data_IF_177102625241
#
_entry.id   IF_177102625241
#
_cell.length_a   1.000
_cell.length_b   1.000
_cell.length_c   1.000
_cell.angle_alpha   90.00
_cell.angle_beta   90.00
_cell.angle_gamma   90.00
#
_symmetry.space_group_name_H-M   'P 1'
#
loop_
_entity.id
_entity.type
_entity.pdbx_description
1 polymer ?
#
# COMPACT_ATOMS: atom_id res chain seq x y z
N UNK A 1 9.41 26.32 -1.47
CA UNK A 1 7.82 26.20 -1.44
C UNK A 1 7.33 25.55 -0.70
N UNK A 2 6.43 25.90 -0.49
CA UNK A 2 5.36 25.60 0.94
C UNK A 2 4.39 25.19 0.36
N UNK A 3 3.89 23.83 0.09
CA UNK A 3 2.45 23.41 0.01
C UNK A 3 2.67 22.57 1.19
N UNK A 4 1.57 22.11 1.77
CA UNK A 4 1.77 20.84 2.83
C UNK A 4 1.66 19.74 1.80
N UNK A 5 2.38 18.49 2.77
CA UNK A 5 2.75 17.34 2.02
C UNK A 5 1.55 16.20 2.37
N UNK A 6 1.12 15.02 1.59
CA UNK A 6 0.35 14.16 1.90
C UNK A 6 1.04 12.95 1.50
N UNK A 7 1.51 12.26 2.71
CA UNK A 7 2.00 10.68 2.38
C UNK A 7 1.09 9.76 2.22
N UNK A 8 0.55 9.27 0.80
CA UNK A 8 -0.67 8.37 0.80
C UNK A 8 -0.21 6.99 1.11
N UNK A 9 1.01 6.57 1.77
CA UNK A 9 1.39 5.01 1.66
C UNK A 9 2.43 5.07 2.88
N UNK A 10 2.51 4.84 3.76
CA UNK A 10 3.67 4.92 4.57
C UNK A 10 3.43 3.56 5.44
N UNK A 11 4.57 2.54 5.49
CA UNK A 11 4.11 1.35 6.11
C UNK A 11 4.80 1.50 7.75
N UNK A 12 4.35 0.50 8.66
CA UNK A 12 4.61 0.45 9.87
C UNK A 12 4.39 -1.14 10.34
N UNK A 13 5.25 -0.93 11.32
CA UNK A 13 5.91 -2.50 11.99
C UNK A 13 7.08 -3.54 11.45
N UNK A 14 7.31 -4.50 11.61
CA UNK A 14 8.26 -5.91 11.25
C UNK A 14 8.13 -6.46 10.47
N UNK A 15 8.39 -6.82 9.27
CA UNK A 15 8.11 -7.42 8.18
C UNK A 15 9.76 -8.73 8.25
N UNK A 16 8.85 -9.46 8.48
CA UNK A 16 9.86 -10.80 8.13
C UNK A 16 11.18 -10.95 7.18
N UNK A 17 10.64 -10.71 5.67
CA UNK A 17 10.51 -10.31 4.85
C UNK A 17 11.69 -9.26 3.84
N UNK A 18 11.33 -7.78 5.01
CA UNK A 18 11.17 -6.83 4.33
C UNK A 18 12.24 -5.71 5.29
N UNK A 19 11.68 -4.68 5.41
CA UNK A 19 12.10 -3.76 6.00
C UNK A 19 11.30 -3.72 7.71
N UNK A 20 12.46 -3.21 8.39
CA UNK A 20 11.96 -2.88 10.08
C UNK A 20 11.09 -1.43 9.96
N UNK A 21 10.03 -1.47 9.29
CA UNK A 21 9.31 0.28 9.29
C UNK A 21 9.09 0.83 10.77
N UNK A 22 9.81 1.44 11.07
CA UNK A 22 10.09 2.14 12.54
C UNK A 22 9.68 3.64 12.62
N UNK A 23 8.14 3.96 13.15
CA UNK A 23 7.38 4.93 12.99
C UNK A 23 8.35 6.40 13.74
N UNK A 24 9.17 6.06 14.97
CA UNK A 24 10.31 7.22 15.17
C UNK A 24 11.11 7.85 14.18
N UNK A 25 11.51 6.51 13.14
CA UNK A 25 12.11 7.27 12.08
C UNK A 25 11.77 7.96 11.31
N UNK A 26 10.37 7.50 10.75
CA UNK A 26 9.01 7.70 9.88
C UNK A 26 9.03 9.48 10.43
N UNK A 27 8.48 9.79 11.59
CA UNK A 27 8.09 11.32 12.12
C UNK A 27 9.24 11.79 12.10
N UNK A 28 10.82 11.44 12.01
CA UNK A 28 11.83 12.24 11.65
C UNK A 28 12.10 12.77 10.45
N UNK A 29 12.03 12.04 9.99
CA UNK A 29 11.84 11.87 7.93
C UNK A 29 10.73 12.90 7.69
N UNK A 30 9.54 12.80 7.73
CA UNK A 30 8.81 13.05 7.30
C UNK A 30 8.37 14.65 7.82
N UNK A 31 9.06 15.20 8.75
CA UNK A 31 8.93 16.89 9.02
C UNK A 31 10.09 17.49 8.53
N UNK A 32 11.60 16.59 8.44
CA UNK A 32 12.53 17.20 7.64
C UNK A 32 12.29 17.12 6.20
N UNK A 33 10.83 16.87 5.43
CA UNK A 33 10.63 16.66 4.29
C UNK A 33 9.22 17.72 4.20
N UNK A 34 8.54 18.02 5.29
CA UNK A 34 7.57 19.29 5.40
C UNK A 34 6.41 18.39 5.33
N UNK A 35 6.31 16.67 5.42
CA UNK A 35 4.75 15.95 5.80
C UNK A 35 3.96 16.46 6.27
N UNK A 36 2.44 16.40 6.48
CA UNK A 36 2.33 16.92 7.63
C UNK A 36 1.01 16.10 7.83
N UNK A 37 0.89 15.00 7.07
CA UNK A 37 -0.34 14.27 6.79
C UNK A 37 0.40 12.51 6.16
N UNK A 38 -0.34 11.85 6.72
CA UNK A 38 0.31 10.40 6.21
C UNK A 38 -0.62 9.29 6.44
N UNK A 39 -0.89 8.28 5.71
CA UNK A 39 -1.86 6.94 5.72
C UNK A 39 -0.82 6.15 6.35
N UNK A 40 -1.20 5.56 6.99
CA UNK A 40 -0.06 4.68 8.38
C UNK A 40 -0.98 3.10 7.88
N UNK A 41 -0.17 2.28 6.99
CA UNK A 41 -0.59 0.84 6.76
C UNK A 41 0.41 0.25 7.60
N UNK A 42 0.12 -1.36 8.03
CA UNK A 42 0.91 -2.50 8.53
C UNK A 42 1.38 -2.75 7.74
N UNK A 43 2.59 -3.11 7.90
CA UNK A 43 3.66 -4.42 7.13
C UNK A 43 2.39 -5.94 6.82
N UNK A 44 2.62 -6.23 5.48
CA UNK A 44 1.59 -7.41 5.29
C UNK A 44 1.64 -8.38 6.14
N UNK A 45 3.12 -8.78 6.30
CA UNK A 45 3.77 -10.27 7.25
C UNK A 45 3.87 -9.35 8.89
N UNK A 46 3.64 -8.84 9.64
CA UNK A 46 3.76 -8.35 10.72
C UNK A 46 4.11 -9.33 11.63
N UNK A 47 5.54 -9.01 12.31
CA UNK A 47 5.58 -9.56 13.48
C UNK A 47 5.09 -9.12 14.73
N UNK A 48 4.02 -9.34 15.09
CA UNK A 48 3.35 -8.71 16.65
C UNK A 48 4.37 -9.62 18.12
N UNK A 49 4.66 -8.55 18.58
CA UNK A 49 5.27 -8.69 19.77
C UNK A 49 4.84 -8.70 21.03
N UNK A 50 4.40 -9.69 21.71
CA UNK A 50 3.63 -9.65 23.25
C UNK A 50 4.49 -10.21 24.22
N UNK A 51 4.11 -9.76 25.12
CA UNK A 51 4.98 -10.09 26.77
C UNK A 51 5.65 -11.70 26.55
N UNK A 52 5.11 -11.97 26.38
CA UNK A 52 6.14 -13.59 26.58
C UNK A 52 5.14 -14.34 25.52
N UNK A 53 5.50 -14.09 24.02
CA UNK A 53 5.00 -14.48 22.55
C UNK A 53 4.96 -13.46 21.76
N UNK A 54 5.65 -14.32 20.52
CA UNK A 54 5.60 -13.37 18.96
C UNK A 54 4.51 -14.38 18.29
N UNK A 55 4.02 -13.53 17.12
CA UNK A 55 3.06 -14.34 15.72
C UNK A 55 3.33 -13.48 14.93
N UNK A 56 3.16 -14.52 13.59
CA UNK A 56 3.08 -13.88 12.46
C UNK A 56 1.59 -14.17 12.35
N UNK A 57 0.64 -13.17 12.11
CA UNK A 57 -0.92 -13.34 11.84
C UNK A 57 -0.83 -14.18 10.45
N UNK A 58 -0.44 -13.63 9.52
CA UNK A 58 -0.72 -14.44 7.98
C UNK A 58 0.39 -14.74 7.36
N UNK A 59 0.96 -16.19 7.27
CA UNK A 59 2.01 -16.50 6.47
C UNK A 59 0.86 -17.55 5.63
N UNK A 60 1.85 -17.49 4.28
CA UNK A 60 1.29 -18.97 3.62
C UNK A 60 2.23 -19.83 2.81
N UNK A 61 1.93 -21.12 2.65
CA UNK A 61 2.56 -22.37 2.72
C UNK A 61 1.65 -22.93 1.21
N UNK A 62 2.31 -23.41 0.36
CA UNK A 62 2.23 -24.68 -0.52
C UNK A 62 1.79 -26.10 0.05
N UNK A 63 0.45 -26.66 -0.39
CA UNK A 63 0.37 -27.95 0.62
C UNK A 63 -0.60 -28.79 -0.82
N UNK A 64 0.03 -29.67 -1.08
CA UNK A 64 -0.77 -30.44 -2.31
C UNK A 64 -1.30 -29.73 -3.58
N UNK A 65 -0.61 -28.91 -3.76
CA UNK A 65 -0.92 -27.35 -4.97
C UNK A 65 -2.24 -26.26 -4.07
N UNK A 66 -2.21 -26.66 -3.06
CA UNK A 66 -3.28 -25.49 -2.55
C UNK A 66 -2.73 -24.76 -1.65
N UNK A 67 -3.23 -23.35 -1.71
CA UNK A 67 -2.73 -22.15 -0.61
C UNK A 67 -3.01 -22.64 0.78
N UNK A 68 -2.20 -22.77 1.59
CA UNK A 68 -2.41 -22.92 3.33
C UNK A 68 -2.08 -21.68 3.90
N UNK A 69 -3.32 -21.01 4.55
CA UNK A 69 -2.78 -20.05 4.97
C UNK A 69 -2.31 -20.76 6.65
N UNK A 70 -1.26 -19.48 7.56
CA UNK A 70 -1.21 -20.42 8.94
C UNK A 70 -0.78 -18.62 9.89
N UNK A 71 -1.24 -18.93 10.66
CA UNK A 71 -0.75 -18.33 11.45
C UNK A 71 0.03 -19.04 12.82
N UNK A 72 1.61 -18.32 12.81
CA UNK A 72 2.36 -19.15 13.57
C UNK A 72 2.65 -18.36 15.18
N UNK A 73 2.83 -18.87 16.09
CA UNK A 73 3.23 -18.47 17.43
C UNK A 73 4.39 -18.94 18.13
N UNK A 74 5.11 -18.12 18.47
CA UNK A 74 6.17 -18.43 19.04
C UNK A 74 6.16 -18.01 20.42
N UNK A 75 6.32 -18.68 21.72
CA UNK A 75 6.46 -18.85 22.76
C UNK A 75 7.70 -19.22 23.88
N UNK A 76 7.80 -18.72 24.92
CA UNK A 76 9.59 -19.41 25.36
C UNK A 76 9.05 -20.90 25.57
N UNK A 77 7.89 -21.42 25.62
CA UNK A 77 8.14 -23.23 25.92
C UNK A 77 8.14 -24.03 24.66
N UNK A 78 7.94 -23.06 23.00
CA UNK A 78 7.83 -23.84 21.79
C UNK A 78 7.16 -22.95 20.46
N UNK A 79 6.75 -23.47 19.50
CA UNK A 79 6.29 -22.75 18.76
C UNK A 79 4.33 -23.39 18.35
N UNK A 80 3.59 -22.76 17.45
CA UNK A 80 2.24 -23.30 17.50
C UNK A 80 1.75 -22.67 16.40
N UNK A 81 1.06 -23.93 15.67
CA UNK A 81 0.87 -23.40 13.94
C UNK A 81 -0.71 -23.28 13.75
N UNK A 82 -1.29 -22.42 14.02
CA UNK A 82 -3.12 -22.67 13.16
C UNK A 82 -3.11 -22.09 11.70
N UNK A 83 -4.02 -23.12 11.08
CA UNK A 83 -4.10 -23.57 10.15
C UNK A 83 -5.66 -22.79 9.65
N UNK A 84 -5.11 -22.11 8.77
CA UNK A 84 -6.53 -20.91 8.09
C UNK A 84 -7.14 -19.86 9.16
N UNK A 85 -6.50 -19.62 9.82
CA UNK A 85 -6.63 -18.27 10.82
C UNK A 85 -7.87 -17.47 10.41
N UNK A 86 -9.03 -17.16 11.18
CA UNK A 86 -10.38 -16.21 10.49
C UNK A 86 -9.18 -14.85 11.13
N UNK A 87 -10.03 -13.69 10.38
CA UNK A 87 -9.87 -12.76 10.86
C UNK A 87 -8.56 -12.32 11.41
N UNK A 88 -7.28 -13.03 10.14
CA UNK A 88 -5.50 -12.58 10.78
C UNK A 88 -4.99 -11.32 10.91
N UNK A 89 -5.94 -10.32 10.11
CA UNK A 89 -5.30 -8.95 10.54
C UNK A 89 -5.74 -8.41 11.93
N UNK A 90 -6.94 -8.98 12.45
CA UNK A 90 -7.58 -8.30 13.47
C UNK A 90 -6.88 -7.81 14.93
N UNK A 91 -5.99 -8.07 15.44
CA UNK A 91 -5.31 -7.85 16.10
C UNK A 91 -4.18 -6.58 15.75
N UNK A 92 -3.62 -6.87 14.32
CA UNK A 92 -2.89 -5.94 13.71
C UNK A 92 -3.58 -4.42 13.74
N UNK A 93 -4.69 -4.69 13.11
CA UNK A 93 -5.66 -3.35 12.79
C UNK A 93 -5.77 -2.90 14.24
N UNK A 94 -6.03 -3.65 15.43
CA UNK A 94 -6.63 -2.83 16.36
C UNK A 94 -5.65 -2.02 17.02
N UNK A 95 -3.94 -2.32 16.64
CA UNK A 95 -2.79 -1.86 17.39
C UNK A 95 -2.58 -0.44 16.38
N UNK A 96 -2.72 -1.02 14.91
CA UNK A 96 -2.61 0.20 13.83
C UNK A 96 -3.64 1.66 14.69
N UNK A 97 -4.96 1.08 15.05
CA UNK A 97 -5.73 2.23 15.69
C UNK A 97 -4.89 2.60 16.69
N UNK A 98 -4.57 1.94 17.90
CA UNK A 98 -4.21 2.21 18.88
C UNK A 98 -3.19 2.99 18.53
N UNK A 99 -1.94 2.81 17.79
CA UNK A 99 -1.03 3.86 17.41
C UNK A 99 -1.40 4.85 16.88
N UNK A 100 -1.93 4.99 16.13
CA UNK A 100 -2.68 6.46 15.42
C UNK A 100 -3.03 7.30 16.35
N UNK A 101 -4.21 6.79 17.52
CA UNK A 101 -4.42 7.50 18.23
C UNK A 101 -3.50 8.56 19.25
N UNK A 102 -2.61 7.47 19.49
CA UNK A 102 -1.48 7.91 20.45
C UNK A 102 -0.68 8.75 19.99
N UNK A 103 -0.36 8.74 18.52
CA UNK A 103 0.58 9.45 18.14
C UNK A 103 -0.13 10.63 17.74
N UNK A 104 -1.55 10.54 17.18
CA UNK A 104 -2.58 12.51 16.73
C UNK A 104 -2.43 12.94 17.96
N UNK A 105 -2.45 12.36 19.78
CA UNK A 105 -2.46 12.64 20.79
C UNK A 105 -1.78 13.54 21.01
N UNK A 106 -0.23 12.98 20.81
CA UNK A 106 0.98 13.47 21.07
C UNK A 106 1.27 14.97 20.37
N UNK A 107 1.63 15.48 20.95
CA UNK A 107 2.26 16.91 19.89
C UNK A 107 3.32 16.82 18.99
N UNK A 108 3.11 15.82 18.24
CA UNK A 108 4.21 15.84 16.41
C UNK A 108 3.17 16.35 15.40
N UNK A 109 4.38 17.11 14.89
CA UNK A 109 3.62 17.82 13.50
C UNK A 109 3.18 17.27 12.35
N UNK A 110 2.97 15.92 12.36
CA UNK A 110 2.21 14.77 11.34
C UNK A 110 1.19 14.20 11.89
N UNK A 111 -0.14 14.29 11.12
CA UNK A 111 -1.05 13.87 11.50
C UNK A 111 -1.69 12.41 10.71
N UNK A 112 -1.61 11.37 11.44
CA UNK A 112 -1.81 10.00 10.83
C UNK A 112 -3.28 9.56 10.25
N UNK A 113 -3.52 8.75 9.13
CA UNK A 113 -4.82 8.25 9.20
C UNK A 113 -4.48 7.02 8.96
N UNK A 114 -5.51 6.05 9.45
CA UNK A 114 -5.56 4.13 9.59
C UNK A 114 -6.11 3.84 8.01
N UNK A 115 -5.32 3.05 7.09
CA UNK A 115 -5.10 2.45 6.52
C UNK A 115 -4.90 0.69 6.80
N UNK A 116 -6.52 0.12 7.68
CA UNK A 116 -6.02 -1.24 8.13
C UNK A 116 -6.01 -2.05 6.46
N UNK A 117 -5.40 -3.36 7.25
CA UNK A 117 -5.22 -4.26 5.92
C UNK A 117 -6.66 -5.78 6.17
N UNK A 118 -7.31 -5.57 4.56
CA UNK A 118 -8.11 -6.88 4.75
C UNK A 118 -7.36 -8.07 3.63
N UNK A 119 -7.31 -9.36 4.74
CA UNK A 119 -7.67 -10.46 3.74
C UNK A 119 -8.82 -11.19 3.16
N UNK A 120 -9.33 -10.53 2.09
CA UNK A 120 -10.18 -10.92 0.79
C UNK A 120 -10.81 -12.37 1.09
N UNK A 121 -10.24 -13.35 1.93
CA UNK A 121 -10.97 -14.69 2.08
C UNK A 121 -11.22 -15.42 3.34
N UNK A 122 -10.21 -14.56 4.54
CA UNK A 122 -9.65 -15.31 5.67
C UNK A 122 -10.98 -14.17 6.64
N UNK A 123 -11.16 -13.14 6.13
CA UNK A 123 -11.89 -12.26 7.14
C UNK A 123 -13.59 -12.19 6.77
N UNK A 124 -14.11 -12.27 7.79
CA UNK A 124 -15.49 -12.42 7.56
C UNK A 124 -15.93 -11.07 8.04
N UNK A 125 -17.03 -11.23 7.51
CA UNK A 125 -18.56 -9.86 6.83
C UNK A 125 -18.54 -8.96 8.46
N UNK A 126 -18.30 -9.42 9.17
CA UNK A 126 -18.49 -8.97 10.95
C UNK A 126 -17.13 -8.34 11.18
N UNK A 127 -15.79 -8.41 10.82
CA UNK A 127 -15.03 -7.86 11.12
C UNK A 127 -14.59 -6.69 9.55
N UNK A 128 -14.89 -7.32 9.05
CA UNK A 128 -14.60 -6.21 7.37
C UNK A 128 -15.94 -5.17 8.06
N UNK A 129 -16.95 -5.23 8.55
CA UNK A 129 -17.78 -4.00 8.79
C UNK A 129 -17.34 -3.35 9.71
N UNK A 130 -16.79 -4.13 11.13
CA UNK A 130 -16.20 -3.29 11.81
C UNK A 130 -15.03 -2.49 11.20
N UNK A 131 -13.90 -2.69 10.60
CA UNK A 131 -12.65 -1.85 10.19
C UNK A 131 -13.50 -0.81 9.20
N UNK A 132 -14.47 -1.03 8.08
CA UNK A 132 -15.19 0.07 7.31
C UNK A 132 -15.84 1.47 8.15
N UNK A 133 -16.72 0.38 9.04
CA UNK A 133 -17.48 1.51 10.10
C UNK A 133 -16.08 2.32 10.58
N UNK A 134 -15.23 2.06 10.94
CA UNK A 134 -14.32 2.92 12.18
C UNK A 134 -14.23 4.19 11.01
N UNK A 135 -14.50 5.19 11.73
CA UNK A 135 -14.50 6.65 11.45
C UNK A 135 -12.89 6.98 10.88
N UNK A 136 -11.82 6.64 11.74
CA UNK A 136 -10.50 6.88 11.60
C UNK A 136 -10.25 5.74 10.40
N UNK A 137 -11.01 5.06 9.79
CA UNK A 137 -10.06 4.34 9.00
C UNK A 137 -10.61 5.15 7.57
N UNK A 138 -9.26 5.84 6.81
CA UNK A 138 -9.40 6.46 5.58
C UNK A 138 -9.49 5.46 4.14
N UNK A 139 -9.06 4.79 4.35
CA UNK A 139 -8.67 3.60 3.32
C UNK A 139 -8.60 2.43 3.77
N UNK A 140 -9.29 0.92 3.09
CA UNK A 140 -8.05 -0.05 3.57
C UNK A 140 -7.45 -0.98 2.60
N UNK A 141 -5.98 -1.91 2.82
CA UNK A 141 -5.52 -1.93 2.12
C UNK A 141 -5.39 -4.09 1.44
N UNK A 142 -5.46 -4.13 0.62
CA UNK A 142 -5.48 -5.75 0.29
C UNK A 142 -4.07 -5.85 -0.35
N UNK A 143 -3.18 -6.57 0.02
CA UNK A 143 -2.06 -7.29 -0.12
C UNK A 143 -2.06 -8.60 -1.06
N UNK A 144 -1.81 -8.47 -2.37
CA UNK A 144 -2.56 -9.67 -3.53
C UNK A 144 -1.44 -10.75 -3.23
N UNK A 145 0.08 -10.46 -3.02
CA UNK A 145 0.89 -11.13 -2.80
C UNK A 145 1.10 -11.99 -1.59
N UNK A 146 1.29 -10.87 -0.59
CA UNK A 146 1.25 -11.75 1.04
C UNK A 146 0.21 -12.56 0.97
N UNK A 147 -1.03 -11.93 0.94
CA UNK A 147 -2.39 -13.10 0.82
C UNK A 147 -2.87 -13.68 -0.24
N UNK A 148 -1.74 -14.37 -1.19
CA UNK A 148 -2.04 -15.19 -2.06
C UNK A 148 -3.62 -15.01 -3.08
N UNK A 149 -3.82 -13.24 -3.08
CA UNK A 149 -5.18 -12.86 -3.82
C UNK A 149 -4.97 -12.42 -5.03
N UNK A 150 -6.03 -12.37 -5.92
CA UNK A 150 -6.30 -11.20 -6.84
C UNK A 150 -7.51 -11.05 -6.82
N UNK A 151 -8.32 -10.33 -7.59
CA UNK A 151 -9.45 -9.65 -7.71
C UNK A 151 -10.64 -11.02 -7.83
N UNK A 152 -10.05 -12.24 -8.02
CA UNK A 152 -11.18 -13.18 -8.47
C UNK A 152 -11.42 -14.06 -6.95
N UNK A 153 -10.41 -13.11 -6.15
CA UNK A 153 -11.10 -13.81 -4.47
C UNK A 153 -11.68 -12.78 -3.62
N UNK A 154 -11.44 -11.72 -4.63
CA UNK A 154 -12.76 -10.10 -4.00
C UNK A 154 -14.08 -10.35 -4.28
N UNK A 155 -14.74 -10.71 -2.79
CA UNK A 155 -16.01 -11.21 -2.87
C UNK A 155 -17.09 -10.20 -3.27
N UNK A 156 -18.39 -10.53 -3.89
CA UNK A 156 -19.49 -9.37 -4.27
C UNK A 156 -19.63 -8.70 -2.49
N UNK A 157 -19.81 -9.02 -1.66
CA UNK A 157 -19.94 -8.56 -0.56
C UNK A 157 -18.92 -7.83 0.02
N UNK A 158 -17.93 -7.86 -0.17
CA UNK A 158 -16.46 -7.28 0.13
C UNK A 158 -17.11 -5.74 -0.75
N UNK A 159 -17.12 -6.07 -1.96
CA UNK A 159 -16.94 -4.62 -3.01
C UNK A 159 -18.60 -3.69 -2.57
N UNK A 160 -19.78 -4.69 -2.37
CA UNK A 160 -20.47 -3.84 -1.87
C UNK A 160 -20.26 -3.27 0.06
N UNK A 161 -19.81 -3.90 0.40
CA UNK A 161 -19.44 -3.35 2.26
C UNK A 161 -18.43 -2.22 1.50
N UNK A 162 -17.31 -1.83 0.64
CA UNK A 162 -16.60 -0.93 0.85
C UNK A 162 -17.23 0.41 -0.27
N UNK A 163 -18.35 -0.20 -1.19
CA UNK A 163 -19.07 1.03 -1.80
C UNK A 163 -20.54 1.60 -0.50
N UNK A 164 -20.72 0.82 0.28
CA UNK A 164 -21.54 1.51 1.34
C UNK A 164 -21.32 1.99 2.58
N UNK A 165 -19.62 1.95 2.58
CA UNK A 165 -18.60 2.93 3.83
C UNK A 165 -18.15 3.96 2.86
N UNK A 166 -18.43 3.89 1.23
CA UNK A 166 -17.53 4.70 0.58
C UNK A 166 -15.92 4.85 0.86
N UNK A 167 -15.29 3.95 1.00
CA UNK A 167 -14.06 3.79 1.38
C UNK A 167 -13.29 3.38 0.32
N UNK A 168 -11.83 3.98 0.17
CA UNK A 168 -10.96 3.55 -0.88
C UNK A 168 -10.35 2.10 -0.83
N UNK A 169 -10.08 1.10 -1.72
CA UNK A 169 -9.07 0.16 -1.44
C UNK A 169 -8.06 0.86 -2.06
N UNK A 170 -6.66 0.74 -1.70
CA UNK A 170 -5.13 0.69 -2.03
C UNK A 170 -5.05 -0.94 -2.53
N UNK A 171 -4.44 -1.23 -3.86
CA UNK A 171 -4.70 -2.49 -4.38
C UNK A 171 -2.88 -2.39 -4.47
N UNK A 172 -1.97 -3.65 -4.09
CA UNK A 172 -0.78 -3.43 -4.33
C UNK A 172 -1.14 -4.47 -5.67
N UNK A 173 -0.16 -4.10 -6.43
CA UNK A 173 -0.08 -4.41 -7.93
C UNK A 173 1.89 -5.12 -8.24
N UNK A 174 1.59 -6.16 -9.11
CA UNK A 174 3.04 -6.38 -9.56
C UNK A 174 2.58 -6.94 -11.13
N UNK A 175 3.62 -7.32 -11.91
CA UNK A 175 3.80 -7.98 -13.05
C UNK A 175 5.02 -8.84 -13.17
N UNK A 176 4.49 -9.76 -14.49
CA UNK A 176 4.62 -11.06 -14.60
C UNK A 176 4.41 -11.47 -16.16
N UNK A 177 4.97 -11.08 -17.44
CA UNK A 177 4.89 -11.25 -18.86
C UNK A 177 5.12 -13.16 -18.91
N UNK A 178 6.11 -13.68 -18.44
CA UNK A 178 6.66 -15.04 -18.39
C UNK A 178 5.35 -15.92 -18.39
N UNK A 179 5.63 -17.44 -18.68
CA UNK A 179 5.20 -18.72 -18.71
C UNK A 179 5.71 -19.04 -16.89
N UNK A 180 4.71 -18.88 -15.63
CA UNK A 180 4.60 -19.18 -14.70
C UNK A 180 5.65 -20.32 -14.14
N UNK A 181 6.71 -20.68 -13.76
CA UNK A 181 7.38 -21.96 -13.42
C UNK A 181 6.91 -22.29 -11.61
N UNK A 182 6.58 -21.22 -11.11
CA UNK A 182 6.33 -21.16 -9.34
C UNK A 182 5.06 -20.25 -9.17
N UNK A 183 4.46 -20.56 -8.20
CA UNK A 183 3.79 -20.20 -7.31
C UNK A 183 3.32 -18.41 -7.34
N UNK A 184 4.88 -18.48 -6.82
CA UNK A 184 5.26 -16.40 -7.14
C UNK A 184 4.94 -15.80 -7.98
N UNK A 185 5.40 -16.55 -9.40
CA UNK A 185 5.25 -15.87 -10.42
C UNK A 185 4.11 -16.06 -11.10
N UNK A 186 3.06 -17.05 -10.78
CA UNK A 186 1.56 -16.95 -10.71
C UNK A 186 0.58 -15.71 -10.59
N UNK A 187 1.24 -15.65 -9.04
CA UNK A 187 1.01 -14.83 -8.33
C UNK A 187 0.97 -13.29 -9.03
N UNK A 188 2.12 -13.06 -9.32
CA UNK A 188 2.96 -11.95 -9.92
C UNK A 188 1.89 -11.54 -11.09
N UNK A 189 1.42 -12.38 -11.94
CA UNK A 189 0.67 -12.25 -13.64
C UNK A 189 -1.12 -11.96 -12.83
N UNK A 190 -1.25 -12.34 -11.40
CA UNK A 190 -2.48 -12.35 -11.60
C UNK A 190 -2.95 -10.85 -10.56
N UNK A 191 -1.83 -10.49 -9.89
CA UNK A 191 -2.16 -8.74 -9.36
C UNK A 191 -1.49 -7.86 -10.62
N UNK A 192 -1.77 -8.12 -11.52
CA UNK A 192 -1.50 -7.39 -12.55
C UNK A 192 -2.51 -5.72 -12.60
N UNK A 193 -1.84 -4.93 -12.35
CA UNK A 193 -2.38 -3.44 -12.91
C UNK A 193 -3.65 -3.52 -13.82
N UNK A 194 -3.66 -4.10 -15.35
CA UNK A 194 -4.84 -3.48 -16.09
C UNK A 194 -5.92 -4.28 -15.32
N UNK A 195 -5.90 -5.48 -14.98
CA UNK A 195 -7.01 -6.35 -14.73
C UNK A 195 -7.54 -5.51 -13.23
N UNK A 196 -6.48 -5.57 -12.41
CA UNK A 196 -7.17 -4.21 -10.54
C UNK A 196 -7.75 -2.98 -11.15
N UNK A 197 -7.46 -2.32 -12.30
CA UNK A 197 -7.86 -1.33 -13.09
C UNK A 197 -9.39 -1.89 -13.54
N UNK A 198 -9.23 -2.38 -14.29
CA UNK A 198 -10.87 -3.21 -15.14
C UNK A 198 -11.76 -3.74 -13.85
N UNK A 199 -11.20 -4.36 -12.67
CA UNK A 199 -12.15 -4.50 -11.70
C UNK A 199 -12.71 -3.16 -11.05
N UNK A 200 -12.06 -2.30 -10.84
CA UNK A 200 -12.39 -0.85 -9.96
C UNK A 200 -13.24 -0.13 -10.93
N UNK A 201 -13.46 -0.24 -12.61
CA UNK A 201 -14.08 0.28 -12.88
C UNK A 201 -15.45 -0.31 -12.85
N UNK A 202 -15.09 -2.22 -13.02
CA UNK A 202 -16.48 -2.71 -13.43
C UNK A 202 -17.48 -3.03 -12.30
N UNK A 203 -16.94 -2.71 -11.16
CA UNK A 203 -17.70 -2.32 -9.59
C UNK A 203 -17.83 -1.22 -9.10
N UNK A 204 -17.65 -0.71 -9.88
CA UNK A 204 -17.65 1.35 -9.57
C UNK A 204 -16.84 1.44 -7.52
N UNK A 205 -15.80 1.18 -8.19
CA UNK A 205 -14.83 1.02 -6.81
C UNK A 205 -14.03 2.04 -6.59
N UNK A 206 -13.40 2.72 -5.71
CA UNK A 206 -12.46 3.71 -5.34
C UNK A 206 -11.24 2.77 -5.50
N UNK A 207 -10.13 2.81 -6.20
CA UNK A 207 -9.05 2.07 -6.20
C UNK A 207 -7.98 3.14 -6.56
N UNK A 208 -6.73 3.10 -4.92
CA UNK A 208 -5.64 3.59 -5.55
C UNK A 208 -4.69 2.10 -5.70
N UNK A 209 -4.22 2.64 -7.10
CA UNK A 209 -3.13 1.67 -7.37
C UNK A 209 -1.79 1.76 -6.96
N UNK A 210 -0.87 0.96 -6.21
CA UNK A 210 0.31 1.27 -5.58
C UNK A 210 0.97 1.23 -6.97
N UNK A 211 2.24 1.85 -6.30
CA UNK A 211 3.63 1.67 -7.38
C UNK A 211 3.34 1.93 -8.82
N UNK A 212 2.80 3.16 -9.16
CA UNK A 212 2.41 3.58 -10.50
C UNK A 212 1.94 2.55 -11.26
N UNK A 213 1.08 1.61 -11.09
CA UNK A 213 0.49 0.60 -11.89
C UNK A 213 1.54 -0.04 -12.40
N UNK A 214 3.34 -0.26 -11.81
CA UNK A 214 4.00 -1.54 -12.35
C UNK A 214 4.44 -0.59 -13.93
N UNK A 215 4.18 1.03 -14.14
CA UNK A 215 4.47 1.56 -15.48
C UNK A 215 4.08 1.03 -16.59
N UNK A 216 2.47 0.83 -16.15
CA UNK A 216 1.98 0.29 -17.31
C UNK A 216 0.45 1.35 -17.92
N UNK A 217 1.26 1.31 -19.14
CA UNK A 217 0.28 2.94 -19.74
C UNK A 217 -1.13 2.39 -20.52
N UNK A 218 -1.16 0.97 -20.68
CA UNK A 218 -2.44 0.56 -20.86
C UNK A 218 -3.21 0.53 -19.18
N UNK A 219 -2.44 0.21 -18.66
CA UNK A 219 -3.86 0.17 -16.78
C UNK A 219 -4.09 1.98 -16.73
N UNK A 220 -3.24 3.09 -17.39
CA UNK A 220 -3.35 4.47 -17.28
C UNK A 220 -4.66 4.70 -18.38
N UNK A 221 -3.98 4.17 -19.19
CA UNK A 221 -5.20 4.59 -20.12
C UNK A 221 -6.61 3.89 -19.90
N UNK A 222 -6.97 2.87 -19.24
CA UNK A 222 -7.91 2.95 -19.28
C UNK A 222 -8.88 3.43 -17.61
N UNK A 223 -7.61 4.08 -17.19
CA UNK A 223 -8.22 4.78 -15.61
C UNK A 223 -8.61 6.40 -15.97
N UNK A 224 -8.07 6.98 -17.08
CA UNK A 224 -8.01 8.25 -17.78
C UNK A 224 -9.57 8.49 -17.29
N UNK A 225 -9.52 9.61 -17.13
CA UNK A 225 -11.40 10.42 -16.92
C UNK A 225 -11.87 9.80 -15.72
N UNK A 226 -11.42 8.63 -15.20
CA UNK A 226 -12.41 8.02 -14.08
C UNK A 226 -11.44 8.86 -12.59
N UNK A 227 -12.51 9.22 -12.03
CA UNK A 227 -12.48 10.41 -10.79
C UNK A 227 -12.22 8.99 -9.51
N UNK A 228 -12.58 7.89 -9.90
CA UNK A 228 -12.50 7.12 -8.80
C UNK A 228 -11.00 6.13 -8.39
N UNK A 229 -10.10 6.29 -9.75
CA UNK A 229 -9.09 5.78 -9.94
C UNK A 229 -7.92 6.57 -9.59
N UNK A 230 -7.18 6.23 -8.73
CA UNK A 230 -5.61 7.01 -8.80
C UNK A 230 -4.48 5.88 -8.63
N UNK A 231 -3.12 6.37 -8.91
CA UNK A 231 -2.22 5.97 -8.57
C UNK A 231 -0.98 6.32 -7.55
N UNK A 232 -0.51 5.73 -7.09
CA UNK A 232 0.79 5.77 -6.14
C UNK A 232 1.92 5.76 -6.83
N UNK A 233 2.73 6.93 -6.26
CA UNK A 233 4.24 6.76 -6.96
C UNK A 233 5.25 5.94 -6.64
N UNK A 234 5.23 5.56 -4.84
CA UNK A 234 6.23 5.30 -4.04
C UNK A 234 6.31 3.70 -4.75
N UNK A 235 7.51 2.82 -4.51
CA UNK A 235 8.33 3.25 -4.05
C UNK A 235 9.46 3.98 -5.13
N UNK A 236 9.68 4.65 -5.60
CA UNK A 236 10.19 5.43 -6.91
C UNK A 236 11.53 5.06 -7.27
N UNK A 237 12.41 4.67 -6.28
CA UNK A 237 14.06 4.15 -6.37
C UNK A 237 14.24 2.54 -6.70
N UNK A 238 12.81 2.15 -5.75
CA UNK A 238 13.28 0.47 -5.80
C UNK A 238 12.83 0.00 -7.20
N UNK A 239 11.28 0.50 -7.30
CA UNK A 239 10.32 0.03 -8.67
C UNK A 239 11.45 0.49 -9.96
N UNK A 240 12.10 1.32 -9.64
CA UNK A 240 13.37 1.57 -11.46
C UNK A 240 14.70 0.61 -11.54
N UNK A 241 14.83 -0.15 -9.92
CA UNK A 241 15.78 -1.56 -10.21
C UNK A 241 15.28 -2.55 -10.64
N UNK A 242 13.94 -2.57 -10.17
CA UNK A 242 12.96 -3.99 -10.63
C UNK A 242 12.92 -4.06 -11.65
N UNK A 243 13.40 -3.63 -12.89
CA UNK A 243 12.70 -3.49 -14.27
C UNK A 243 11.86 -4.75 -14.60
N UNK A 244 12.78 -5.91 -14.20
CA UNK A 244 11.87 -7.32 -14.95
C UNK A 244 10.45 -7.31 -14.09
N UNK A 245 9.92 -6.79 -12.82
CA UNK A 245 9.02 -6.44 -12.63
C UNK A 245 7.93 -4.94 -13.55
N UNK A 246 8.10 -4.58 -14.26
CA UNK A 246 7.70 -3.57 -15.17
C UNK A 246 7.12 -3.92 -16.09
N UNK A 247 6.15 -3.00 -16.74
CA UNK A 247 5.57 -2.98 -17.99
C UNK A 247 6.57 -2.66 -19.22
N UNK A 248 6.74 -0.82 -18.80
CA UNK A 248 7.78 -0.38 -19.62
C UNK A 248 8.99 -0.40 -18.10
N UNK A 249 10.29 -0.91 -19.13
CA UNK A 249 11.26 -1.12 -18.03
C UNK A 249 12.28 0.37 -17.91
N UNK A 250 11.75 1.52 -17.33
CA UNK A 250 12.02 2.77 -17.01
C UNK A 250 12.77 3.03 -15.70
N UNK A 251 13.69 3.25 -15.40
CA UNK A 251 14.25 3.18 -14.33
C UNK A 251 13.77 4.91 -13.06
N UNK A 252 13.73 5.85 -14.42
CA UNK A 252 13.16 6.94 -14.04
C UNK A 252 11.68 7.36 -14.28
N UNK A 253 10.85 6.52 -12.74
CA UNK A 253 9.97 5.98 -12.32
C UNK A 253 8.96 7.51 -12.00
N UNK A 254 9.69 8.54 -11.78
CA UNK A 254 9.16 9.68 -11.13
C UNK A 254 8.84 10.12 -13.00
N UNK A 255 9.53 10.74 -13.46
CA UNK A 255 9.60 11.63 -15.03
C UNK A 255 8.53 10.45 -15.80
N UNK A 256 8.57 9.09 -15.78
CA UNK A 256 7.59 8.05 -15.97
C UNK A 256 6.21 8.46 -15.57
N UNK A 257 6.21 8.39 -14.41
CA UNK A 257 4.83 8.77 -13.85
C UNK A 257 4.26 10.27 -14.62
N UNK A 258 4.98 10.96 -13.80
CA UNK A 258 4.43 12.64 -14.66
C UNK A 258 4.46 12.54 -16.16
N UNK A 259 5.05 11.75 -17.12
CA UNK A 259 4.48 11.71 -18.29
C UNK A 259 3.25 11.02 -19.10
N UNK A 260 2.93 9.82 -18.08
CA UNK A 260 2.18 9.18 -18.51
C UNK A 260 0.50 9.41 -17.72
N UNK A 261 0.72 9.54 -16.61
CA UNK A 261 -0.43 9.56 -15.50
C UNK A 261 -0.93 11.40 -15.41
N UNK A 262 -2.21 11.38 -15.16
CA UNK A 262 -2.67 12.60 -15.35
C UNK A 262 -2.77 13.03 -14.07
N UNK A 263 -1.88 14.34 -13.97
CA UNK A 263 -1.73 15.30 -12.93
C UNK A 263 -2.85 14.98 -11.84
N UNK A 264 -4.08 15.14 -12.25
CA UNK A 264 -5.26 14.80 -10.81
C UNK A 264 -5.80 13.38 -10.60
N UNK A 265 -4.61 12.39 -11.17
CA UNK A 265 -4.87 11.26 -10.63
C UNK A 265 -3.62 10.18 -10.20
N UNK A 266 -2.72 11.46 -9.80
CA UNK A 266 -1.03 10.88 -9.19
C UNK A 266 -1.29 11.14 -7.84
N UNK A 267 -0.73 10.51 -6.85
CA UNK A 267 -0.84 10.58 -5.70
C UNK A 267 1.23 10.67 -5.18
N UNK A 268 1.40 11.78 -4.36
CA UNK A 268 2.49 11.09 -3.38
C UNK A 268 2.78 10.10 -2.57
N UNK A 269 3.74 9.39 -2.13
CA UNK A 269 3.81 8.78 -1.38
C UNK A 269 4.94 7.69 -1.21
N UNK A 270 5.65 8.09 0.02
CA UNK A 270 6.83 7.70 -0.25
C UNK A 270 7.21 6.28 0.06
N UNK A 271 6.22 5.46 0.08
CA UNK A 271 6.08 3.73 0.48
C UNK A 271 7.78 3.50 1.64
N UNK A 272 7.52 4.36 2.46
CA UNK A 272 8.68 4.00 3.58
C UNK A 272 9.01 2.51 4.03
N UNK A 273 10.39 2.43 4.28
CA UNK A 273 10.50 0.89 4.38
C UNK A 273 11.17 0.95 3.30
N UNK A 274 10.51 0.56 2.12
CA UNK A 274 10.68 0.01 0.36
C UNK A 274 11.24 0.86 -0.20
N UNK A 275 11.19 2.28 -0.08
CA UNK A 275 11.79 2.99 -0.95
C UNK A 275 13.48 3.02 -0.25
N UNK A 276 14.03 1.66 -1.05
CA UNK A 276 15.16 1.76 -1.20
C UNK A 276 16.59 1.69 -2.26
N UNK A 277 17.69 1.69 -1.82
CA UNK A 277 18.63 1.23 -2.91
C UNK A 277 19.00 -0.20 -3.72
N UNK A 278 18.50 -0.94 -2.60
CA UNK A 278 18.47 -1.94 -3.03
C UNK A 278 17.88 -3.00 -1.85
N UNK A 279 17.21 -4.28 -2.33
CA UNK A 279 16.18 -5.55 -1.46
C UNK A 279 17.43 -5.95 -0.47
N UNK A 280 19.05 -5.85 -0.36
CA UNK A 280 20.26 -6.30 0.04
C UNK A 280 20.08 -4.92 1.74
N UNK A 281 19.49 -3.85 1.47
CA UNK A 281 19.81 -2.62 1.93
C UNK A 281 19.14 -2.28 3.16
N UNK A 282 18.45 -3.03 3.73
CA UNK A 282 17.04 -2.17 3.98
C UNK A 282 17.65 -0.75 4.87
N UNK A 283 18.41 -0.68 5.51
CA UNK A 283 19.14 0.30 5.89
C UNK A 283 19.24 1.38 5.83
N UNK A 284 19.48 1.21 3.96
CA UNK A 284 19.96 2.57 2.99
C UNK A 284 18.63 3.24 2.70
N UNK A 285 17.61 3.57 3.15
CA UNK A 285 16.67 4.14 3.06
C UNK A 285 16.78 5.72 2.16
N UNK A 286 16.18 5.52 0.90
CA UNK A 286 16.01 6.82 0.05
C UNK A 286 15.12 7.95 0.29
N UNK A 287 15.80 9.29 0.92
CA UNK A 287 14.85 10.30 1.08
C UNK A 287 14.82 11.58 0.25
N UNK A 288 14.93 11.15 -0.69
CA UNK A 288 14.38 12.02 -1.44
C UNK A 288 13.67 12.28 -2.73
N UNK A 289 12.43 11.43 -2.41
CA UNK A 289 11.37 11.17 -3.75
C UNK A 289 10.69 12.92 -3.75
N UNK A 290 10.59 13.64 -2.91
CA UNK A 290 10.23 15.08 -2.51
C UNK A 290 10.75 15.75 -3.69
N UNK A 291 12.17 16.49 -3.60
CA UNK A 291 12.94 16.67 -4.16
C UNK A 291 13.09 16.02 -6.00
N UNK A 292 12.99 14.89 -6.13
CA UNK A 292 13.28 14.20 -7.30
C UNK A 292 11.58 14.50 -8.25
N UNK A 293 10.85 14.55 -7.18
CA UNK A 293 9.20 14.92 -7.81
C UNK A 293 8.89 16.30 -8.43
N UNK A 294 9.62 17.37 -7.42
CA UNK A 294 9.76 18.69 -7.51
C UNK A 294 10.83 19.04 -8.86
N UNK A 295 11.76 18.49 -8.91
CA UNK A 295 12.63 18.51 -10.24
C UNK A 295 12.33 17.78 -11.44
N UNK A 296 11.52 16.78 -11.84
CA UNK A 296 11.22 16.39 -12.71
C UNK A 296 9.60 16.93 -13.52
N UNK A 297 8.74 17.01 -11.88
CA UNK A 297 7.48 18.08 -11.99
C UNK A 297 8.65 19.58 -12.77
N UNK A 298 8.65 20.30 -12.77
CA UNK A 298 9.36 21.56 -13.05
C UNK A 298 10.20 21.18 -14.54
N UNK A 299 10.96 20.31 -14.77
CA UNK A 299 11.32 19.89 -16.30
C UNK A 299 10.44 19.43 -17.01
N UNK A 300 9.43 18.86 -16.58
CA UNK A 300 8.09 18.60 -17.63
C UNK A 300 7.17 20.01 -18.12
N UNK A 301 7.33 21.11 -16.91
CA UNK A 301 6.85 22.31 -17.11
C UNK A 301 5.23 22.21 -16.15
N UNK A 302 5.34 21.63 -15.16
CA UNK A 302 4.39 21.62 -14.25
C UNK A 302 4.85 23.17 -13.30
N UNK A 303 3.39 23.80 -12.63
CA UNK A 303 3.38 24.85 -12.47
C UNK A 303 3.11 24.52 -10.77
N UNK A 304 3.44 25.47 -9.66
CA UNK A 304 2.86 25.17 -8.16
C UNK A 304 1.80 24.80 -7.45
N UNK A 305 0.54 24.67 -8.61
CA UNK A 305 -0.86 24.16 -8.62
C UNK A 305 -0.93 22.62 -8.80
N UNK A 306 -0.28 22.00 -10.02
CA UNK A 306 -0.25 21.09 -10.79
C UNK A 306 0.56 19.83 -9.51
N UNK A 307 1.85 20.82 -9.12
CA UNK A 307 2.74 19.95 -8.04
C UNK A 307 2.03 20.10 -6.77
N UNK A 308 1.15 20.81 -6.10
CA UNK A 308 0.05 20.90 -5.20
C UNK A 308 -1.52 19.85 -5.03
N UNK A 309 -1.80 19.92 -6.31
CA UNK A 309 -2.25 18.88 -6.41
C UNK A 309 -1.81 17.23 -6.23
N UNK A 310 -0.32 16.70 -6.73
CA UNK A 310 -0.10 15.59 -6.48
C UNK A 310 0.42 15.34 -4.84
N UNK A 311 1.04 16.44 -4.16
CA UNK A 311 1.76 16.42 -2.56
C UNK A 311 -0.20 16.37 -2.47
N UNK A 312 -0.91 16.74 -2.00
CA UNK A 312 -1.85 16.84 -1.88
C UNK A 312 -3.69 17.05 -1.66
N UNK A 313 -3.88 17.36 -2.94
CA UNK A 313 -5.17 17.59 -3.21
C UNK A 313 -5.81 16.73 -3.75
N UNK A 314 -4.86 15.73 -4.22
CA UNK A 314 -5.30 14.52 -4.80
C UNK A 314 -5.53 13.17 -3.98
N UNK A 315 -5.07 13.60 -3.00
CA UNK A 315 -4.39 12.60 -1.50
C UNK A 315 -6.28 13.22 -0.62
N UNK A 316 -6.28 14.15 -0.33
CA UNK A 316 -7.10 14.79 0.76
C UNK A 316 -8.47 14.57 -0.23
N UNK A 317 -8.84 14.72 -1.67
CA UNK A 317 -10.19 14.22 -2.34
C UNK A 317 -10.03 12.97 -2.33
N UNK A 318 -9.25 11.89 -2.57
CA UNK A 318 -9.59 10.62 -2.56
C UNK A 318 -10.02 9.92 -1.45
N UNK A 319 -9.24 10.52 0.19
CA UNK A 319 -8.95 9.94 1.28
C UNK A 319 -10.11 10.30 2.24
N UNK A 320 -10.67 11.91 2.06
CA UNK A 320 -11.62 12.46 2.49
C UNK A 320 -11.00 13.17 3.57
N UNK A 321 -9.42 13.09 3.37
CA UNK A 321 -8.69 13.89 4.79
C UNK A 321 -8.83 15.44 4.68
N UNK A 322 -8.94 16.15 5.40
CA UNK A 322 -8.75 17.46 5.20
C UNK A 322 -7.59 17.91 6.30
#
# INVERSE_FOLDING_TARGET
MTFDVIDAHCHVGIDPFGAVCDIKEYIKQATKIDIKKTLLIPVATQIIQKKDMSYLPCMREIEEGKIMYLRKETYNWGQKTIRNPRNPYGDVNEDLFKITRELNTSQNDVVFYNVPLLHPILDDKEETEKILKNEATCAVKIHGISTSTSTKNISKDLVFLLQKYDKQLIVHTDYYDGDPKNHFQKLKKENNPIDRVRFGIDNNLKLNIAHAGRLSKQAVRLAEGNKNISFGIGPDLLLGQEKESLYDKDDNVMKWCLDNIPVNQLLFDTDFGWNIYDRGKWSKRDRGSVDRLIYEGYKKGLNHSDLRSIFYENASRCFKIS
#
